data_IF_437823880427
#
_entry.id   IF_437823880427
#
_cell.length_a   1.000
_cell.length_b   1.000
_cell.length_c   1.000
_cell.angle_alpha   90.00
_cell.angle_beta   90.00
_cell.angle_gamma   90.00
#
_symmetry.space_group_name_H-M   'P 1'
#
loop_
_entity.id
_entity.type
_entity.pdbx_description
1 polymer ?
#
# COMPACT_ATOMS: atom_id res chain seq x y z
N UNK A 1 -1.66 4.98 11.55
CA UNK A 1 -3.16 4.76 10.48
C UNK A 1 -4.40 4.53 10.30
N UNK A 2 -4.86 3.53 10.73
CA UNK A 2 -6.34 3.30 10.86
C UNK A 2 -6.61 4.65 12.34
N UNK A 3 -6.42 4.66 12.92
CA UNK A 3 -7.28 5.50 13.76
C UNK A 3 -7.19 7.07 13.35
N UNK A 4 -5.97 7.42 13.21
CA UNK A 4 -5.57 8.57 12.26
C UNK A 4 -6.68 8.77 11.08
N UNK A 5 -7.39 7.98 10.57
CA UNK A 5 -8.27 8.24 9.42
C UNK A 5 -9.42 8.25 10.23
N UNK A 6 -9.62 7.55 11.33
CA UNK A 6 -10.93 7.54 11.59
C UNK A 6 -11.15 8.87 12.62
N UNK A 7 -9.90 9.24 12.98
CA UNK A 7 -10.39 10.68 13.62
C UNK A 7 -10.49 11.79 12.56
N UNK A 8 -9.40 11.58 11.24
CA UNK A 8 -9.84 12.39 9.99
C UNK A 8 -11.81 12.45 9.85
N UNK A 9 -12.05 11.09 9.59
CA UNK A 9 -13.51 10.89 9.20
C UNK A 9 -14.62 11.63 10.40
N UNK A 10 -13.89 11.32 11.63
CA UNK A 10 -14.74 11.80 12.19
C UNK A 10 -14.73 13.54 12.41
N UNK A 11 -13.77 14.79 12.24
CA UNK A 11 -13.26 15.53 12.19
C UNK A 11 -14.04 16.47 11.19
N UNK A 12 -13.96 16.23 9.92
CA UNK A 12 -14.53 16.26 8.84
C UNK A 12 -15.95 16.30 8.07
N UNK A 13 -16.58 17.51 8.16
CA UNK A 13 -18.09 17.59 8.16
C UNK A 13 -18.53 16.95 6.80
N UNK A 14 -17.46 17.48 5.52
CA UNK A 14 -17.78 16.67 4.31
C UNK A 14 -17.08 15.06 3.51
N UNK A 15 -17.11 14.57 4.80
CA UNK A 15 -16.46 13.11 4.70
C UNK A 15 -17.13 12.52 4.27
N UNK A 16 -18.48 12.20 3.87
CA UNK A 16 -19.48 11.48 3.40
C UNK A 16 -20.36 12.37 2.29
N UNK A 17 -20.89 11.76 1.20
CA UNK A 17 -21.23 12.15 0.19
C UNK A 17 -22.70 11.99 0.39
N UNK A 18 -23.32 10.69 1.20
CA UNK A 18 -24.48 10.40 1.19
C UNK A 18 -24.55 9.26 2.28
N UNK A 19 -25.63 8.52 2.26
CA UNK A 19 -25.66 7.54 3.37
C UNK A 19 -25.45 5.98 3.31
N UNK A 20 -25.48 5.65 1.76
CA UNK A 20 -24.77 4.73 0.90
C UNK A 20 -23.28 4.78 0.81
N UNK A 21 -22.93 5.80 1.14
CA UNK A 21 -21.07 6.52 0.76
C UNK A 21 -20.50 6.35 2.01
N UNK A 22 -21.21 6.45 3.27
CA UNK A 22 -20.67 6.55 4.27
C UNK A 22 -20.85 5.04 4.85
N UNK A 23 -21.97 4.29 5.01
CA UNK A 23 -21.61 2.50 5.10
C UNK A 23 -20.62 2.31 4.34
N UNK A 24 -20.62 2.14 3.26
CA UNK A 24 -19.06 2.10 1.81
C UNK A 24 -17.94 2.31 3.08
N UNK A 25 -18.00 3.78 3.17
CA UNK A 25 -16.27 3.80 3.98
C UNK A 25 -16.32 3.46 5.71
N UNK A 26 -17.38 3.41 6.12
CA UNK A 26 -17.36 2.16 7.68
C UNK A 26 -17.00 1.45 7.87
N UNK A 27 -17.35 0.29 6.33
CA UNK A 27 -17.44 -1.39 6.11
C UNK A 27 -16.35 -1.45 5.59
N UNK A 28 -15.54 -0.67 4.59
CA UNK A 28 -14.38 -0.70 4.38
C UNK A 28 -13.60 -0.30 5.59
N UNK A 29 -13.17 0.58 6.67
CA UNK A 29 -12.41 0.55 7.85
C UNK A 29 -12.59 -0.33 8.56
N UNK A 30 -14.19 -1.24 9.04
CA UNK A 30 -14.36 -2.29 9.22
C UNK A 30 -13.41 -3.66 9.47
N UNK A 31 -13.65 -3.50 7.82
CA UNK A 31 -12.99 -4.91 6.96
C UNK A 31 -11.43 -4.32 7.46
N UNK A 32 -10.62 -3.40 6.99
CA UNK A 32 -9.44 -3.11 7.25
C UNK A 32 -8.87 -3.12 8.49
N UNK A 33 -9.85 -2.63 9.83
CA UNK A 33 -9.56 -3.35 11.31
C UNK A 33 -9.07 -4.85 11.17
N UNK A 34 -10.37 -5.53 10.77
CA UNK A 34 -10.51 -7.22 10.60
C UNK A 34 -9.56 -7.77 10.11
N UNK A 35 -8.71 -7.34 9.18
CA UNK A 35 -8.15 -7.79 8.33
C UNK A 35 -6.25 -7.46 8.47
N UNK A 36 -6.27 -6.06 9.09
CA UNK A 36 -4.63 -5.61 9.15
C UNK A 36 -3.71 -6.54 9.69
N UNK A 37 -4.09 -7.38 10.83
CA UNK A 37 -3.39 -8.40 11.39
C UNK A 37 -2.82 -9.72 11.24
N UNK A 38 -3.74 -9.82 9.72
CA UNK A 38 -2.50 -10.91 8.88
C UNK A 38 -1.46 -10.46 7.97
N UNK A 39 -1.47 -9.24 7.62
CA UNK A 39 -0.66 -8.38 6.97
C UNK A 39 -0.02 -7.26 7.65
N UNK A 40 0.36 -6.63 8.70
CA UNK A 40 0.74 -5.99 9.60
C UNK A 40 1.16 -6.65 10.86
N UNK A 41 2.33 -6.96 11.44
CA UNK A 41 2.80 -7.63 12.58
C UNK A 41 2.28 -6.37 13.87
N UNK A 42 1.96 -7.07 14.97
CA UNK A 42 0.96 -6.32 16.37
C UNK A 42 2.48 -5.29 16.59
N UNK A 43 3.71 -5.59 16.88
CA UNK A 43 4.87 -4.98 17.41
C UNK A 43 5.00 -4.29 16.48
N UNK A 44 5.01 -4.15 15.10
CA UNK A 44 5.11 -2.62 14.22
C UNK A 44 3.75 -1.99 13.61
N UNK A 45 2.66 -2.36 14.86
CA UNK A 45 1.81 -1.56 13.56
C UNK A 45 1.47 -0.11 14.19
N UNK A 46 2.30 0.26 15.00
CA UNK A 46 2.21 1.72 15.64
C UNK A 46 3.95 2.24 15.01
N UNK A 47 4.25 1.56 14.29
CA UNK A 47 5.40 2.12 13.37
C UNK A 47 7.12 0.84 13.44
N UNK A 48 8.37 1.44 12.75
CA UNK A 48 8.03 2.38 11.53
C UNK A 48 7.27 2.23 10.75
N UNK A 49 6.99 3.45 10.51
CA UNK A 49 6.46 4.04 9.09
C UNK A 49 7.17 4.41 7.89
N UNK A 50 7.46 3.90 6.61
CA UNK A 50 8.48 4.72 5.57
C UNK A 50 7.76 5.46 4.27
N UNK A 51 8.27 6.12 4.08
CA UNK A 51 7.59 6.61 2.65
C UNK A 51 8.18 6.36 1.25
N UNK A 52 6.45 5.79 1.07
CA UNK A 52 7.11 4.46 -0.79
C UNK A 52 6.00 5.33 -1.64
N UNK A 53 6.42 5.59 -2.72
CA UNK A 53 5.42 5.24 -3.99
C UNK A 53 4.47 4.43 -4.60
N UNK A 54 3.46 3.88 -3.92
CA UNK A 54 2.69 2.59 -4.16
C UNK A 54 2.33 2.38 -5.73
N UNK A 55 2.48 3.50 -6.36
CA UNK A 55 2.73 2.88 -8.12
C UNK A 55 4.01 3.74 -8.58
N UNK A 56 5.32 3.27 -8.74
CA UNK A 56 5.79 3.25 -9.05
C UNK A 56 6.21 2.87 -10.26
N UNK A 57 5.87 3.24 -11.31
CA UNK A 57 5.89 2.81 -13.11
C UNK A 57 7.54 3.45 -13.92
N UNK A 58 7.81 2.92 -14.83
CA UNK A 58 9.41 3.03 -14.92
C UNK A 58 9.35 4.39 -15.61
N UNK A 59 8.09 4.83 -16.13
CA UNK A 59 7.91 5.99 -17.14
C UNK A 59 7.77 7.38 -16.02
N UNK A 60 8.10 6.99 -14.54
CA UNK A 60 7.90 8.06 -13.40
C UNK A 60 9.00 8.70 -12.97
N UNK A 61 10.40 7.82 -13.60
CA UNK A 61 11.47 8.33 -13.02
C UNK A 61 12.36 8.34 -14.51
N UNK A 62 12.76 9.79 -14.60
CA UNK A 62 14.22 10.50 -15.04
C UNK A 62 15.51 9.97 -14.81
N UNK A 63 15.88 9.81 -16.13
CA UNK A 63 17.53 9.51 -15.50
C UNK A 63 17.96 10.15 -16.42
N UNK A 64 19.63 10.32 -16.44
CA UNK A 64 20.70 11.03 -17.19
C UNK A 64 21.27 9.75 -18.23
N UNK A 65 22.22 10.16 -19.14
CA UNK A 65 22.84 9.60 -19.99
C UNK A 65 23.80 8.40 -19.20
N UNK A 66 24.19 8.52 -18.28
CA UNK A 66 24.84 7.55 -17.30
C UNK A 66 24.04 6.39 -16.44
N UNK A 67 22.55 6.49 -16.71
CA UNK A 67 21.53 5.95 -15.81
C UNK A 67 21.18 6.45 -14.44
N UNK A 68 21.71 7.50 -14.18
CA UNK A 68 21.46 7.87 -12.85
C UNK A 68 20.12 8.61 -12.50
N UNK A 69 19.55 8.30 -11.65
CA UNK A 69 18.09 8.92 -11.40
C UNK A 69 18.24 10.52 -11.03
N UNK A 70 17.81 10.99 -12.05
CA UNK A 70 17.64 12.42 -11.64
C UNK A 70 16.46 13.10 -10.99
N UNK A 71 15.34 12.53 -11.19
CA UNK A 71 14.17 12.84 -11.17
C UNK A 71 12.92 11.83 -10.93
N UNK A 72 12.04 12.06 -9.66
CA UNK A 72 10.91 11.70 -9.76
C UNK A 72 9.55 12.52 -10.10
N UNK A 73 8.67 11.79 -10.88
CA UNK A 73 7.36 12.40 -11.49
C UNK A 73 6.50 12.03 -11.10
N UNK A 74 5.38 12.29 -10.98
CA UNK A 74 3.72 12.25 -10.81
C UNK A 74 3.75 11.05 -8.97
N UNK A 75 3.81 12.57 -8.22
CA UNK A 75 3.66 12.12 -7.17
C UNK A 75 2.74 11.68 -6.09
N UNK A 76 1.42 11.67 -7.02
CA UNK A 76 0.06 11.40 -6.34
C UNK A 76 0.00 10.50 -5.69
N UNK A 77 0.22 9.05 -5.73
CA UNK A 77 0.76 8.07 -4.92
C UNK A 77 1.34 7.84 -4.13
N UNK A 78 2.41 8.80 -3.41
CA UNK A 78 3.17 9.16 -2.20
C UNK A 78 2.32 8.32 -0.75
N UNK A 79 2.82 7.17 -0.44
CA UNK A 79 2.13 6.56 0.90
C UNK A 79 3.13 6.81 1.74
N UNK A 80 2.90 7.36 3.57
CA UNK A 80 3.60 6.63 4.41
C UNK A 80 2.65 5.18 4.81
N UNK A 81 3.68 4.01 4.57
CA UNK A 81 3.39 2.64 4.94
C UNK A 81 4.08 2.06 5.97
N UNK A 82 3.43 1.27 6.26
CA UNK A 82 3.97 0.32 7.55
C UNK A 82 5.38 -0.74 6.94
N UNK A 83 6.31 -1.15 7.69
CA UNK A 83 7.61 -1.66 7.06
C UNK A 83 7.00 -2.59 6.60
N UNK A 84 6.17 -3.41 7.15
CA UNK A 84 5.67 -5.02 6.60
C UNK A 84 4.92 -4.62 4.98
N UNK A 85 4.73 -3.52 4.75
CA UNK A 85 4.06 -3.12 3.63
C UNK A 85 5.04 -2.46 2.12
N UNK A 86 6.09 -2.19 2.75
CA UNK A 86 7.05 -1.83 1.76
C UNK A 86 7.42 -2.83 0.45
N UNK A 87 7.25 -2.02 -0.74
CA UNK A 87 7.61 -3.61 -1.92
C UNK A 87 8.48 -2.96 -3.30
N UNK A 88 9.14 -4.08 -3.92
CA UNK A 88 10.09 -3.49 -4.97
C UNK A 88 8.94 -3.47 -6.26
N UNK A 89 9.72 -2.09 -7.11
CA UNK A 89 8.34 -2.37 -8.09
C UNK A 89 8.75 -3.51 -8.92
N UNK A 90 7.27 -3.88 -9.40
CA UNK A 90 7.33 -5.70 -9.77
C UNK A 90 8.46 -5.44 -11.20
N UNK A 91 7.92 -4.72 -11.66
CA UNK A 91 8.55 -4.43 -13.73
C UNK A 91 10.01 -4.48 -13.54
N UNK A 92 10.81 -4.26 -12.58
CA UNK A 92 12.13 -4.38 -12.50
C UNK A 92 12.28 -6.16 -12.73
N UNK A 93 11.25 -6.86 -12.66
CA UNK A 93 11.69 -8.24 -12.51
C UNK A 93 11.39 -8.48 -14.38
N UNK A 94 11.13 -7.61 -15.31
CA UNK A 94 10.85 -8.23 -16.44
C UNK A 94 9.31 -8.54 -16.71
N UNK A 95 8.62 -8.88 -15.54
CA UNK A 95 7.67 -10.02 -16.34
C UNK A 95 6.45 -9.54 -15.98
N UNK A 96 4.89 -10.23 -16.34
CA UNK A 96 3.71 -9.58 -15.84
C UNK A 96 3.78 -10.02 -14.56
N UNK A 97 2.16 -9.49 -13.58
CA UNK A 97 2.17 -9.33 -12.33
C UNK A 97 1.67 -10.73 -12.55
N UNK A 98 1.16 -11.82 -13.16
CA UNK A 98 0.50 -13.34 -13.26
C UNK A 98 1.65 -13.88 -13.87
N UNK A 99 2.56 -14.06 -13.85
CA UNK A 99 3.91 -14.67 -14.40
C UNK A 99 4.74 -14.79 -12.26
N UNK A 100 4.50 -13.75 -12.09
CA UNK A 100 5.23 -13.81 -10.75
C UNK A 100 4.51 -14.76 -9.79
N UNK A 101 5.15 -16.28 -9.88
CA UNK A 101 4.69 -17.14 -9.17
C UNK A 101 5.66 -17.58 -7.98
N UNK A 102 5.85 -17.85 -7.07
CA UNK A 102 6.24 -17.96 -5.73
C UNK A 102 7.66 -18.32 -5.12
N UNK A 103 8.53 -17.64 -6.29
CA UNK A 103 9.71 -18.13 -5.75
C UNK A 103 10.64 -16.88 -6.13
N UNK A 104 10.23 -15.61 -6.27
CA UNK A 104 10.60 -14.91 -6.62
C UNK A 104 10.28 -13.62 -5.41
N UNK A 105 9.29 -13.74 -4.49
CA UNK A 105 8.44 -13.05 -3.47
C UNK A 105 9.42 -12.96 -2.65
N UNK A 106 9.76 -11.67 -2.17
CA UNK A 106 10.88 -11.41 -0.79
C UNK A 106 9.57 -12.21 0.40
N UNK A 107 10.54 -12.63 0.97
CA UNK A 107 9.84 -13.46 2.43
C UNK A 107 8.56 -12.82 2.92
N UNK A 108 8.60 -11.27 2.70
CA UNK A 108 7.77 -10.46 3.17
C UNK A 108 5.99 -10.59 2.52
N UNK A 109 6.19 -11.13 1.26
CA UNK A 109 4.96 -11.11 0.51
C UNK A 109 4.38 -12.57 0.65
N UNK A 110 4.80 -13.61 2.01
CA UNK A 110 4.71 -14.81 1.68
C UNK A 110 3.41 -15.16 2.72
N UNK A 111 3.55 -14.26 3.38
CA UNK A 111 2.44 -14.66 4.45
C UNK A 111 0.97 -14.41 4.08
N UNK A 112 0.68 -13.29 3.08
CA UNK A 112 -0.76 -12.63 2.31
C UNK A 112 -1.43 -14.12 1.29
N UNK A 113 -0.78 -14.67 0.58
CA UNK A 113 -1.56 -15.71 -0.22
C UNK A 113 -2.48 -17.11 1.13
N UNK A 114 -1.68 -17.36 2.24
CA UNK A 114 -2.21 -17.76 2.93
C UNK A 114 -4.20 -18.02 3.39
N UNK A 115 -4.59 -16.88 3.68
CA UNK A 115 -5.76 -16.67 3.54
C UNK A 115 -6.74 -16.42 2.08
N UNK A 116 -6.72 -16.80 0.93
CA UNK A 116 -7.56 -17.06 -0.35
C UNK A 116 -7.27 -17.95 -0.90
N UNK A 117 -8.00 -19.13 -0.12
CA UNK A 117 -8.82 -19.99 -0.09
C UNK A 117 -10.03 -19.80 0.46
N UNK A 118 -10.95 -19.45 -0.32
CA UNK A 118 -12.76 -19.59 -0.08
C UNK A 118 -13.06 -19.39 -1.52
#
# INVERSE_FOLDING_TARGET
MLALHDGSFLAHRDAVFDAADCRGQMAARALLRTVSHFYISPERRAGPFHVQMTDVHASNILVDDDWNITCLIDLEWICSLPADMISVPYWLTGRGIDELVGTILPSSTRSARRSWRF
#
